data_IF_236422453674
#
_entry.id   IF_236422453674
#
_cell.length_a   1.000
_cell.length_b   1.000
_cell.length_c   1.000
_cell.angle_alpha   90.00
_cell.angle_beta   90.00
_cell.angle_gamma   90.00
#
_symmetry.space_group_name_H-M   'P 1'
#
loop_
_entity.id
_entity.type
_entity.pdbx_description
1 polymer ?
#
# COMPACT_ATOMS: atom_id res chain seq x y z
N UNK A 1 -52.67 -18.32 1.77
CA UNK A 1 -51.13 -17.62 1.92
C UNK A 1 -50.23 -18.80 2.18
N UNK A 2 -49.40 -19.12 0.86
CA UNK A 2 -48.41 -20.31 1.32
C UNK A 2 -47.23 -19.11 2.18
N UNK A 3 -46.92 -19.84 3.13
CA UNK A 3 -45.60 -19.40 3.94
C UNK A 3 -44.50 -19.18 2.98
N UNK A 4 -44.03 -17.77 3.34
CA UNK A 4 -42.66 -17.40 2.46
C UNK A 4 -41.70 -18.36 2.68
N UNK A 5 -40.79 -19.08 2.02
CA UNK A 5 -39.10 -19.60 2.33
C UNK A 5 -38.12 -18.75 2.86
N UNK A 6 -38.71 -17.31 2.69
CA UNK A 6 -37.21 -16.66 3.12
C UNK A 6 -37.74 -15.11 4.45
N UNK A 7 -38.26 -15.73 5.76
CA UNK A 7 -38.19 -15.32 6.51
C UNK A 7 -37.61 -15.73 7.47
N UNK A 8 -36.51 -17.29 7.32
CA UNK A 8 -35.71 -17.81 8.66
C UNK A 8 -34.25 -17.25 8.40
N UNK A 9 -34.35 -15.95 7.39
CA UNK A 9 -32.30 -16.00 7.17
C UNK A 9 -32.58 -14.47 7.84
N UNK A 10 -33.20 -13.66 9.12
CA UNK A 10 -33.38 -12.39 9.60
C UNK A 10 -32.34 -12.97 10.93
N UNK A 11 -31.13 -12.47 11.51
CA UNK A 11 -30.19 -12.58 12.72
C UNK A 11 -29.50 -13.97 12.70
N UNK A 12 -28.57 -13.83 11.44
CA UNK A 12 -27.42 -14.31 11.81
C UNK A 12 -26.07 -13.36 11.75
N UNK A 13 -25.90 -13.24 12.95
CA UNK A 13 -24.65 -11.54 12.77
C UNK A 13 -23.90 -12.33 12.28
N UNK A 14 -23.35 -11.96 11.10
CA UNK A 14 -22.04 -12.58 10.72
C UNK A 14 -20.75 -12.07 11.52
N UNK A 15 -20.40 -12.45 12.94
CA UNK A 15 -19.38 -12.02 13.48
C UNK A 15 -18.51 -13.29 13.28
N UNK A 16 -17.92 -13.50 12.37
CA UNK A 16 -17.01 -14.98 12.57
C UNK A 16 -15.83 -14.52 12.42
N UNK A 17 -14.95 -14.23 13.43
CA UNK A 17 -13.70 -13.81 13.84
C UNK A 17 -13.32 -15.09 14.22
N UNK A 18 -12.23 -15.59 13.58
CA UNK A 18 -11.92 -16.47 14.15
C UNK A 18 -10.36 -16.73 13.80
N UNK A 19 -9.05 -16.86 14.61
CA UNK A 19 -8.27 -17.56 13.92
C UNK A 19 -7.39 -18.21 12.87
N UNK A 20 -8.67 -18.99 12.40
CA UNK A 20 -8.45 -20.14 11.70
C UNK A 20 -9.10 -19.73 10.43
N UNK A 21 -9.93 -18.59 10.10
CA UNK A 21 -10.76 -18.17 9.40
C UNK A 21 -9.68 -16.95 8.64
N UNK A 22 -9.19 -16.07 9.27
CA UNK A 22 -8.12 -15.64 8.63
C UNK A 22 -7.20 -16.20 8.08
N UNK A 23 -6.66 -17.43 8.49
CA UNK A 23 -5.68 -18.09 8.10
C UNK A 23 -5.86 -18.70 6.96
N UNK A 24 -7.02 -19.24 6.59
CA UNK A 24 -7.76 -19.97 5.16
C UNK A 24 -8.34 -18.60 4.15
N UNK A 25 -8.55 -17.36 4.97
CA UNK A 25 -8.14 -16.58 3.95
C UNK A 25 -6.85 -15.39 3.45
N UNK A 26 -6.14 -15.68 4.11
CA UNK A 26 -4.67 -15.38 3.85
C UNK A 26 -4.50 -16.32 2.48
N UNK A 27 -4.81 -18.22 3.18
CA UNK A 27 -4.27 -18.82 2.22
C UNK A 27 -5.02 -18.44 0.77
N UNK A 28 -6.00 -18.28 0.95
CA UNK A 28 -6.98 -17.57 -1.04
C UNK A 28 -6.34 -16.84 -1.01
N UNK A 29 -5.91 -15.19 -0.30
CA UNK A 29 -5.37 -14.48 -0.68
C UNK A 29 -4.07 -14.65 -1.74
N UNK A 30 -3.55 -15.17 -0.95
CA UNK A 30 -1.94 -16.20 -0.88
C UNK A 30 -1.92 -16.53 -2.74
N UNK A 31 -2.66 -17.28 -2.59
CA UNK A 31 -2.95 -17.98 -3.94
C UNK A 31 -3.38 -17.22 -5.14
N UNK A 32 -4.51 -16.19 -4.82
CA UNK A 32 -4.58 -14.91 -5.86
C UNK A 32 -3.60 -14.28 -6.20
N UNK A 33 -2.47 -14.24 -5.39
CA UNK A 33 -1.27 -13.13 -5.47
C UNK A 33 -0.11 -13.76 -5.99
N UNK A 34 0.48 -13.01 -7.08
CA UNK A 34 1.91 -13.25 -7.62
C UNK A 34 2.69 -12.95 -6.85
N UNK A 35 3.68 -13.84 -6.52
CA UNK A 35 5.04 -12.75 -6.01
C UNK A 35 5.29 -11.90 -5.89
N UNK A 36 6.05 -10.29 -6.23
CA UNK A 36 6.95 -9.96 -6.30
C UNK A 36 8.47 -9.83 -6.01
N UNK A 37 8.88 -10.55 -7.40
CA UNK A 37 10.30 -11.02 -7.14
C UNK A 37 11.24 -9.70 -7.68
N UNK A 38 12.25 -9.59 -7.68
CA UNK A 38 13.60 -8.56 -7.80
C UNK A 38 13.18 -8.22 -9.67
N UNK A 39 13.32 -8.96 -10.39
CA UNK A 39 13.05 -8.91 -12.06
C UNK A 39 11.69 -7.82 -12.00
N UNK A 40 10.48 -8.40 -11.23
CA UNK A 40 9.25 -7.28 -11.72
C UNK A 40 9.12 -5.91 -10.73
N UNK A 41 9.80 -6.38 -9.51
CA UNK A 41 10.57 -4.88 -8.88
C UNK A 41 11.09 -4.06 -9.73
N UNK A 42 11.65 -4.04 -10.42
CA UNK A 42 12.97 -3.59 -11.25
C UNK A 42 11.78 -3.13 -12.68
N UNK A 43 11.08 -3.95 -13.07
CA UNK A 43 10.04 -3.56 -14.39
C UNK A 43 9.09 -2.57 -13.74
N UNK A 44 8.48 -2.61 -12.55
CA UNK A 44 7.34 -1.48 -11.90
C UNK A 44 8.30 -0.22 -11.62
N UNK A 45 9.62 -0.24 -10.74
CA UNK A 45 10.15 1.04 -10.24
C UNK A 45 10.03 1.49 -11.68
N UNK A 46 10.37 0.92 -13.45
CA UNK A 46 10.72 1.34 -14.19
C UNK A 46 9.51 1.90 -14.56
N UNK A 47 8.44 1.47 -14.77
CA UNK A 47 7.24 1.91 -15.13
C UNK A 47 6.81 3.14 -14.05
N UNK A 48 6.98 2.95 -13.19
CA UNK A 48 6.68 4.06 -11.97
C UNK A 48 7.63 5.77 -12.65
N UNK A 49 8.62 5.57 -12.53
CA UNK A 49 9.76 6.16 -13.20
C UNK A 49 9.47 6.85 -14.47
N UNK A 50 9.19 6.53 -15.78
CA UNK A 50 9.02 6.59 -16.54
C UNK A 50 7.15 7.50 -16.88
N UNK A 51 6.43 6.84 -16.37
CA UNK A 51 5.43 7.52 -16.34
C UNK A 51 5.31 8.64 -15.41
N UNK A 52 5.61 8.72 -14.67
CA UNK A 52 6.24 10.25 -13.87
C UNK A 52 6.74 11.34 -14.70
N UNK A 53 7.96 10.74 -15.33
CA UNK A 53 8.94 11.29 -16.09
C UNK A 53 7.48 12.22 -17.47
N UNK A 54 6.92 11.99 -17.69
CA UNK A 54 5.67 12.71 -18.36
C UNK A 54 4.71 13.13 -17.97
N UNK A 55 4.33 12.89 -16.63
CA UNK A 55 3.03 13.42 -16.11
C UNK A 55 3.71 14.64 -14.81
N UNK A 56 4.96 14.74 -14.69
CA UNK A 56 5.40 15.51 -13.62
C UNK A 56 5.08 17.34 -14.08
N UNK A 57 5.06 17.35 -15.23
CA UNK A 57 5.38 19.08 -15.91
C UNK A 57 3.88 18.79 -16.57
N UNK A 58 3.10 17.98 -17.13
CA UNK A 58 1.51 18.03 -17.40
C UNK A 58 1.05 17.05 -16.82
N UNK A 59 0.15 17.18 -15.59
CA UNK A 59 -1.12 16.06 -15.54
C UNK A 59 -2.42 16.08 -16.02
N UNK A 60 -2.88 16.74 -17.04
CA UNK A 60 -3.75 16.51 -17.75
C UNK A 60 -4.13 14.62 -18.18
N UNK A 61 -5.74 14.64 -18.33
CA UNK A 61 -6.00 13.35 -18.79
C UNK A 61 -5.15 12.70 -20.17
N UNK A 62 -5.29 13.88 -20.85
CA UNK A 62 -4.44 13.30 -22.34
C UNK A 62 -2.70 12.67 -21.96
N UNK A 63 -2.47 13.23 -20.65
CA UNK A 63 -0.96 13.43 -20.83
C UNK A 63 -1.04 12.29 -19.70
N UNK A 64 -1.48 11.69 -19.08
CA UNK A 64 -1.85 10.38 -17.85
C UNK A 64 -1.90 9.36 -19.09
N UNK A 65 -2.56 9.35 -20.33
CA UNK A 65 -2.94 8.38 -21.00
C UNK A 65 -1.89 7.80 -21.36
N UNK A 66 -1.06 9.19 -22.32
CA UNK A 66 0.23 8.97 -23.09
C UNK A 66 1.10 8.38 -21.98
N UNK A 67 1.72 8.79 -20.68
CA UNK A 67 2.07 8.30 -19.64
C UNK A 67 2.18 6.88 -19.66
N UNK A 68 0.93 6.41 -19.52
CA UNK A 68 0.60 5.08 -19.37
C UNK A 68 1.03 3.80 -20.07
N UNK A 69 1.06 4.74 -21.54
CA UNK A 69 1.29 3.51 -22.63
C UNK A 69 2.58 3.49 -22.41
N UNK A 70 3.52 4.64 -22.70
CA UNK A 70 4.94 4.98 -22.20
C UNK A 70 5.25 4.11 -21.53
N UNK A 71 4.81 3.78 -20.33
CA UNK A 71 5.52 3.49 -19.45
C UNK A 71 5.23 1.89 -19.52
N UNK A 72 3.73 1.04 -20.07
CA UNK A 72 3.89 -0.09 -20.30
C UNK A 72 5.14 -0.86 -21.13
N UNK A 73 5.13 -0.28 -22.29
CA UNK A 73 6.28 -0.21 -23.39
C UNK A 73 7.42 -0.18 -22.88
N UNK A 74 8.23 0.76 -22.38
CA UNK A 74 9.52 0.86 -21.54
C UNK A 74 9.86 -0.17 -20.61
N UNK A 75 8.96 -0.59 -19.33
CA UNK A 75 8.72 -1.76 -18.42
C UNK A 75 9.01 -2.85 -18.67
N UNK A 76 7.86 -3.15 -20.06
CA UNK A 76 7.91 -4.75 -20.88
C UNK A 76 6.78 -5.48 -19.79
N UNK A 77 6.02 -4.20 -19.36
CA UNK A 77 4.88 -5.09 -18.48
C UNK A 77 3.46 -4.97 -19.24
N UNK A 78 3.14 -6.15 -18.94
CA UNK A 78 1.23 -5.99 -19.28
C UNK A 78 0.56 -5.10 -18.03
N UNK A 79 -0.61 -5.13 -18.67
CA UNK A 79 -1.39 -3.84 -18.31
C UNK A 79 -1.69 -4.59 -16.45
N UNK A 80 -2.37 -5.91 -16.49
CA UNK A 80 -2.54 -6.83 -15.54
C UNK A 80 -1.52 -6.52 -14.34
N UNK A 81 -0.14 -6.67 -14.53
CA UNK A 81 1.35 -6.99 -13.89
C UNK A 81 1.30 -5.58 -13.29
N UNK A 82 1.50 -4.47 -14.01
CA UNK A 82 1.37 -2.80 -14.30
C UNK A 82 0.20 -2.49 -13.35
N UNK A 83 -0.80 -2.38 -13.12
CA UNK A 83 -2.23 -2.65 -11.99
C UNK A 83 -1.61 -3.03 -10.39
N UNK A 84 -1.75 -4.44 -10.71
CA UNK A 84 -1.40 -5.37 -9.57
C UNK A 84 -0.34 -4.96 -8.50
N UNK A 85 1.03 -4.93 -9.46
CA UNK A 85 2.13 -4.77 -8.47
C UNK A 85 2.48 -2.75 -8.46
N UNK A 86 1.66 -2.08 -8.87
CA UNK A 86 1.20 -0.85 -8.69
C UNK A 86 0.20 -0.65 -6.91
N UNK A 87 -0.49 -1.57 -7.18
CA UNK A 87 -1.08 -1.39 -6.05
C UNK A 87 -0.58 -1.92 -4.79
N UNK A 88 0.61 -3.34 -4.99
CA UNK A 88 1.30 -3.16 -3.59
C UNK A 88 2.29 -2.33 -3.74
N UNK A 89 3.15 -1.52 -4.70
CA UNK A 89 3.68 -0.68 -4.21
C UNK A 89 3.43 0.24 -3.65
N UNK A 90 1.68 0.77 -3.92
CA UNK A 90 1.46 2.11 -3.40
C UNK A 90 1.22 1.28 -2.01
N UNK A 91 0.80 0.36 -1.57
CA UNK A 91 0.20 -0.15 -0.35
C UNK A 91 1.56 -0.26 0.88
N UNK A 92 2.43 -0.84 0.45
CA UNK A 92 3.23 -1.13 1.00
C UNK A 92 4.29 1.00 1.03
N UNK A 93 4.34 1.75 0.01
CA UNK A 93 4.90 3.23 -0.14
C UNK A 93 4.32 3.73 0.60
N UNK A 94 2.71 3.95 0.65
CA UNK A 94 1.95 4.68 1.72
C UNK A 94 2.45 4.41 3.31
N UNK A 95 2.56 3.40 3.49
CA UNK A 95 2.62 2.80 5.05
C UNK A 95 4.19 3.22 5.59
N UNK A 96 5.22 3.32 4.87
CA UNK A 96 6.56 3.37 4.92
C UNK A 96 6.61 5.20 4.83
N UNK A 97 5.90 5.84 4.29
CA UNK A 97 5.53 7.12 3.79
C UNK A 97 5.06 7.59 5.38
N UNK A 98 4.22 7.00 5.92
CA UNK A 98 3.28 7.41 6.91
C UNK A 98 4.61 7.09 8.44
N UNK A 99 5.00 6.10 8.28
CA UNK A 99 6.09 6.25 9.93
C UNK A 99 6.91 6.98 8.95
N UNK A 100 7.60 7.34 8.75
CA UNK A 100 8.80 8.27 8.20
C UNK A 100 8.23 9.56 8.69
N UNK A 101 6.86 10.34 8.23
CA UNK A 101 6.36 11.39 8.59
C UNK A 101 5.54 11.34 10.41
N UNK A 102 5.52 9.83 11.13
CA UNK A 102 5.34 9.76 12.76
C UNK A 102 6.73 9.97 12.96
N UNK A 103 7.86 9.36 12.61
CA UNK A 103 8.88 9.47 13.17
C UNK A 103 9.49 10.98 12.98
N UNK A 104 9.72 11.74 12.21
CA UNK A 104 9.84 13.19 11.94
C UNK A 104 8.75 13.84 12.96
N UNK A 105 7.64 13.83 13.12
CA UNK A 105 6.77 14.68 14.37
C UNK A 105 7.77 14.08 15.85
N UNK A 106 8.45 12.69 15.89
CA UNK A 106 8.64 12.53 17.36
C UNK A 106 9.14 13.25 17.84
N UNK A 107 10.81 13.09 16.85
CA UNK A 107 11.71 14.23 16.84
C UNK A 107 11.54 15.34 16.83
N UNK A 108 10.12 15.99 16.14
CA UNK A 108 9.82 17.72 16.56
C UNK A 108 9.27 17.45 17.85
N UNK A 109 8.96 16.88 18.77
CA UNK A 109 8.25 16.96 19.93
C UNK A 109 9.36 16.32 21.23
N UNK A 110 10.56 16.05 20.92
CA UNK A 110 11.72 15.22 21.58
C UNK A 110 12.31 16.48 22.28
N UNK A 111 11.91 17.66 21.27
CA UNK A 111 12.59 19.37 22.17
C UNK A 111 11.69 20.26 23.08
N UNK A 112 10.13 19.37 23.24
CA UNK A 112 9.29 19.64 23.81
C UNK A 112 8.95 19.21 25.11
N UNK A 113 8.37 19.57 26.33
CA UNK A 113 8.10 18.70 27.74
C UNK A 113 6.47 19.51 28.35
N UNK A 114 5.91 18.73 28.62
CA UNK A 114 4.74 19.23 29.55
C UNK A 114 4.18 17.48 29.10
N UNK A 115 2.93 17.51 30.44
CA UNK A 115 1.79 16.72 30.08
C UNK A 115 1.27 16.68 28.74
N UNK A 116 0.91 17.53 27.96
CA UNK A 116 -0.03 17.11 26.79
C UNK A 116 1.00 17.25 25.79
N UNK A 117 2.42 17.42 25.71
CA UNK A 117 3.45 16.44 24.58
C UNK A 117 3.32 15.19 24.92
N UNK A 118 3.54 14.72 26.14
CA UNK A 118 4.18 13.28 26.54
C UNK A 118 2.69 12.39 26.10
N UNK A 119 1.49 12.60 26.13
CA UNK A 119 0.34 12.39 25.41
C UNK A 119 0.59 11.96 24.33
N UNK A 120 0.83 12.84 23.04
CA UNK A 120 0.98 13.13 22.15
C UNK A 120 2.34 12.17 21.58
N UNK A 121 3.55 12.29 22.42
CA UNK A 121 4.26 11.46 22.00
C UNK A 121 4.05 9.51 22.24
N UNK A 122 3.24 9.47 23.02
CA UNK A 122 2.79 8.21 23.25
C UNK A 122 1.66 8.12 21.80
N UNK A 123 1.19 8.67 21.60
CA UNK A 123 0.22 8.58 20.81
C UNK A 123 0.71 8.44 19.20
N UNK A 124 1.69 9.17 18.90
CA UNK A 124 2.60 8.95 17.69
C UNK A 124 3.46 7.82 18.02
N UNK A 125 3.73 7.29 18.71
CA UNK A 125 4.54 6.04 19.18
C UNK A 125 3.34 4.59 18.87
N UNK A 126 2.30 4.76 19.69
CA UNK A 126 1.60 3.91 19.35
C UNK A 126 1.16 3.14 17.87
N UNK A 127 0.87 4.70 17.13
CA UNK A 127 0.60 4.63 15.88
C UNK A 127 2.02 4.13 15.12
N UNK A 128 3.26 4.62 15.32
CA UNK A 128 4.30 3.61 14.50
C UNK A 128 4.23 2.40 15.08
N UNK A 129 3.90 1.71 16.13
CA UNK A 129 3.67 0.09 16.37
C UNK A 129 2.70 -0.25 15.47
N UNK A 130 1.50 0.53 15.28
CA UNK A 130 0.48 -0.24 14.49
C UNK A 130 1.02 -0.28 12.82
N UNK A 131 1.79 0.70 12.50
CA UNK A 131 1.78 0.82 11.16
C UNK A 131 3.27 -0.42 11.07
N UNK A 132 3.87 -0.12 11.59
CA UNK A 132 5.08 -1.38 11.21
C UNK A 132 4.43 -2.48 11.54
N UNK A 133 3.56 -3.17 12.33
CA UNK A 133 2.72 -4.18 12.11
C UNK A 133 1.82 -4.12 11.09
N UNK A 134 1.07 -3.26 10.27
CA UNK A 134 0.37 -3.58 9.48
C UNK A 134 1.05 -3.54 8.34
N UNK A 135 2.46 -2.96 8.17
CA UNK A 135 3.35 -3.29 7.18
C UNK A 135 3.87 -4.69 6.98
N UNK A 136 3.72 -5.67 7.70
CA UNK A 136 4.48 -6.87 8.58
C UNK A 136 3.22 -7.55 7.71
N UNK A 137 2.26 -7.11 7.83
CA UNK A 137 0.70 -7.86 7.99
C UNK A 137 0.95 -7.91 6.06
N UNK A 138 1.00 -7.26 5.61
CA UNK A 138 1.05 -7.35 3.93
C UNK A 138 1.37 -8.99 3.39
N UNK A 139 2.89 -9.37 4.38
CA UNK A 139 3.01 -10.37 4.16
C UNK A 139 2.57 -11.78 3.82
N UNK A 140 0.86 -11.46 4.59
CA UNK A 140 0.29 -12.62 4.56
C UNK A 140 -0.85 -12.53 2.80
N UNK A 141 -0.58 -11.47 2.61
CA UNK A 141 -1.42 -11.13 0.96
C UNK A 141 -0.29 -11.28 -0.12
N UNK A 142 0.67 -10.72 -0.22
CA UNK A 142 1.55 -10.60 -0.84
C UNK A 142 2.96 -11.29 -0.84
N UNK A 143 2.67 -12.24 0.46
CA UNK A 143 4.19 -13.14 0.42
C UNK A 143 5.08 -12.12 1.07
N UNK A 144 6.00 -12.99 2.36
CA UNK A 144 7.04 -12.45 3.10
C UNK A 144 7.85 -11.65 2.36
N UNK A 145 8.61 -12.85 1.54
CA UNK A 145 9.76 -12.34 0.91
C UNK A 145 9.30 -11.21 0.12
N UNK A 146 7.99 -10.75 -0.58
CA UNK A 146 7.82 -9.79 -1.47
C UNK A 146 7.83 -8.65 -0.08
N UNK A 147 7.61 -8.38 0.83
CA UNK A 147 8.08 -7.44 1.71
C UNK A 147 9.58 -7.46 1.98
N UNK A 148 10.12 -8.29 2.30
CA UNK A 148 11.42 -8.10 2.47
C UNK A 148 12.44 -7.56 1.38
N UNK A 149 12.02 -7.95 0.09
CA UNK A 149 12.11 -7.44 -1.14
C UNK A 149 12.32 -6.18 -0.75
N UNK A 150 10.58 -5.33 -0.62
CA UNK A 150 10.24 -4.03 -0.78
C UNK A 150 11.31 -2.74 0.32
N UNK A 151 10.99 -3.68 1.32
CA UNK A 151 11.67 -2.84 2.63
C UNK A 151 13.53 -2.93 2.36
N UNK A 152 13.88 -3.87 1.59
CA UNK A 152 15.44 -3.34 0.96
C UNK A 152 15.71 -2.52 0.53
N UNK A 153 14.44 -2.00 -0.40
CA UNK A 153 14.29 -1.01 -1.39
C UNK A 153 13.43 0.26 -0.99
N UNK A 154 13.26 0.56 0.24
CA UNK A 154 12.30 1.68 1.42
C UNK A 154 12.64 2.66 0.70
N UNK A 155 13.71 3.02 0.83
CA UNK A 155 13.99 4.37 0.67
C UNK A 155 13.36 5.36 -1.16
N UNK A 156 14.14 4.37 -1.87
CA UNK A 156 13.46 4.84 -3.78
C UNK A 156 11.63 4.73 -3.57
N UNK A 157 10.91 3.59 -3.18
CA UNK A 157 9.84 3.18 -3.34
C UNK A 157 9.16 4.28 -2.31
N UNK A 158 9.72 4.79 -1.18
CA UNK A 158 9.37 6.22 -0.55
C UNK A 158 8.91 7.42 -1.46
N UNK A 159 10.42 7.58 -1.63
CA UNK A 159 10.71 8.59 -3.13
C UNK A 159 9.77 8.60 -4.29
N UNK A 160 9.38 7.66 -4.74
CA UNK A 160 8.48 7.40 -5.92
C UNK A 160 7.21 7.59 -5.72
N UNK A 161 6.50 6.98 -4.39
CA UNK A 161 5.42 7.06 -3.75
C UNK A 161 5.16 8.48 -3.43
N UNK A 162 5.90 9.38 -2.93
CA UNK A 162 5.83 10.82 -2.62
C UNK A 162 5.41 11.87 -3.91
N UNK A 163 6.35 11.18 -4.98
CA UNK A 163 6.37 11.93 -6.60
C UNK A 163 5.31 11.74 -7.04
N UNK A 164 4.28 10.36 -7.06
CA UNK A 164 3.15 10.38 -7.91
C UNK A 164 1.79 10.89 -6.61
N UNK A 165 2.02 10.83 -5.40
CA UNK A 165 1.00 11.54 -4.17
C UNK A 165 1.17 13.53 -5.04
N UNK A 166 1.99 13.71 -4.96
CA UNK A 166 2.11 14.84 -5.27
C UNK A 166 1.30 15.25 -6.93
N UNK A 167 1.69 14.60 -7.86
CA UNK A 167 1.27 14.36 -9.38
C UNK A 167 -0.30 14.30 -9.14
N UNK A 168 -0.31 13.30 -8.42
CA UNK A 168 -1.96 12.97 -8.40
C UNK A 168 -3.19 13.80 -7.29
N UNK A 169 -2.57 14.78 -6.97
CA UNK A 169 -3.27 15.26 -5.81
C UNK A 169 -3.17 16.75 -6.54
N UNK A 170 -2.85 17.32 -7.87
CA UNK A 170 -2.84 18.35 -8.37
C UNK A 170 -4.11 18.07 -9.51
N UNK A 171 -4.38 16.96 -10.04
CA UNK A 171 -5.62 16.80 -10.97
C UNK A 171 -6.96 17.10 -10.45
#
# INVERSE_FOLDING_TARGET
MAPSFFDDYQDVPNVETGPDFDAADDRTLRMASRPVDKALLDQLVRYQETFLSHVEADASPEAMAGAAKAALETSGLDVKAAEWGSAVLRAFGGRRWTVQRLRSKLTELESRSGPEVDEVKKRVQDELVKQERETDALGRRYGVETVALLREHEAELVALHTRLQKVLSRG
#
